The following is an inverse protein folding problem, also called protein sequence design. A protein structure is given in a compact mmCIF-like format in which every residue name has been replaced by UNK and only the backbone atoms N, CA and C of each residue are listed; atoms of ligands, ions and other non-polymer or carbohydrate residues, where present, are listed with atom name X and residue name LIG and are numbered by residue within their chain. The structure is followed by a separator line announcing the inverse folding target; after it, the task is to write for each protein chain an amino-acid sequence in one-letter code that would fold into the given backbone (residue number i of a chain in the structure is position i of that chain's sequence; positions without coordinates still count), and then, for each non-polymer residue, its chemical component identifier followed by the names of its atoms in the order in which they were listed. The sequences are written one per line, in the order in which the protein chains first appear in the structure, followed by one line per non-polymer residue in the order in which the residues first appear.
data_IF_931389025949
#
_entry.id   IF_931389025949
#
_cell.length_a   1.000
_cell.length_b   1.000
_cell.length_c   1.000
_cell.angle_alpha   90.00
_cell.angle_beta   90.00
_cell.angle_gamma   90.00
#
_symmetry.space_group_name_H-M   'P 1'
#
loop_
_entity.id
_entity.type
_entity.pdbx_description
1 polymer ?
#
# COMPACT_ATOMS: atom_id res chain seq x y z
N UNK A 1 -5.10 -1.92 12.54
CA UNK A 1 -6.00 -0.49 12.14
C UNK A 1 -7.23 -0.89 11.83
N UNK A 2 -8.37 -0.64 12.57
CA UNK A 2 -9.40 -1.06 12.15
C UNK A 2 -10.50 -0.13 11.34
N UNK A 3 -11.10 -1.09 9.99
CA UNK A 3 -11.72 -0.51 9.02
C UNK A 3 -12.78 0.19 9.27
N UNK A 4 -13.81 -0.38 10.19
CA UNK A 4 -15.18 0.67 10.61
C UNK A 4 -14.75 2.11 11.24
N UNK A 5 -13.46 2.45 11.80
CA UNK A 5 -13.42 3.69 12.18
C UNK A 5 -13.91 4.72 11.91
N UNK A 6 -14.71 4.78 10.39
CA UNK A 6 -15.40 5.71 9.75
C UNK A 6 -16.13 6.30 10.65
N UNK A 7 -16.34 7.88 10.66
CA UNK A 7 -17.58 8.52 10.86
C UNK A 7 -18.32 8.98 9.86
N UNK A 8 -19.87 8.98 10.03
CA UNK A 8 -20.89 9.26 8.75
C UNK A 8 -20.45 10.90 8.79
N UNK A 9 -19.92 11.20 7.64
CA UNK A 9 -19.45 12.92 7.37
C UNK A 9 -20.72 13.94 6.86
N UNK A 10 -21.82 13.05 6.70
CA UNK A 10 -23.13 13.64 5.74
C UNK A 10 -24.10 14.04 6.65
N UNK A 11 -24.31 13.25 8.04
CA UNK A 11 -25.19 13.96 8.98
C UNK A 11 -24.33 15.40 9.98
N UNK A 12 -25.66 15.96 10.48
CA UNK A 12 -25.74 16.89 11.37
C UNK A 12 -25.03 16.61 12.32
N UNK A 13 -24.46 15.50 12.85
CA UNK A 13 -23.76 15.40 14.11
C UNK A 13 -22.80 13.99 13.64
N UNK A 14 -21.73 14.37 14.00
CA UNK A 14 -20.78 12.68 13.46
C UNK A 14 -20.50 11.96 14.79
N UNK A 15 -21.05 12.65 16.04
CA UNK A 15 -21.04 11.85 16.78
C UNK A 15 -21.31 10.40 16.98
N UNK A 16 -21.33 9.00 17.08
CA UNK A 16 -21.83 7.57 16.95
C UNK A 16 -22.55 7.66 18.06
N UNK A 17 -24.18 7.53 18.32
CA UNK A 17 -24.64 7.58 19.38
C UNK A 17 -25.03 5.96 19.63
N UNK A 18 -24.81 5.14 18.46
CA UNK A 18 -25.15 3.92 18.58
C UNK A 18 -24.42 3.05 19.57
N UNK A 19 -22.97 4.00 19.65
CA UNK A 19 -21.94 2.94 20.53
C UNK A 19 -21.50 3.14 21.43
N UNK A 20 -22.66 4.37 22.29
CA UNK A 20 -22.56 4.32 23.56
C UNK A 20 -24.00 4.00 24.39
N UNK A 21 -24.20 3.75 25.65
CA UNK A 21 -25.63 3.49 26.43
C UNK A 21 -25.81 4.61 26.78
N UNK A 22 -27.21 4.47 26.87
CA UNK A 22 -28.24 5.76 27.18
C UNK A 22 -28.78 6.44 25.83
N UNK A 23 -28.24 6.11 24.71
CA UNK A 23 -29.30 6.80 23.56
C UNK A 23 -29.96 5.97 22.82
N UNK A 24 -31.12 6.62 22.19
CA UNK A 24 -32.47 5.87 21.53
C UNK A 24 -31.82 5.43 20.21
N UNK A 25 -30.85 4.85 20.07
CA UNK A 25 -29.86 5.10 18.33
C UNK A 25 -29.83 3.46 18.28
N UNK A 26 -30.90 2.38 17.38
CA UNK A 26 -29.74 1.24 16.67
C UNK A 26 -28.67 1.07 16.11
N UNK A 27 -27.65 0.22 15.86
CA UNK A 27 -26.50 -0.15 15.86
C UNK A 27 -26.86 -0.13 13.76
N UNK A 28 -26.24 1.54 13.04
CA UNK A 28 -26.64 1.56 11.58
C UNK A 28 -26.40 -0.21 11.22
N UNK A 29 -26.86 -0.52 9.61
CA UNK A 29 -26.56 -2.03 9.11
C UNK A 29 -25.33 -1.24 8.65
N UNK A 30 -24.43 -2.28 8.32
CA UNK A 30 -22.81 -1.72 7.71
C UNK A 30 -23.09 -1.14 6.67
N UNK A 31 -23.77 -1.48 5.50
CA UNK A 31 -24.05 -1.00 4.50
C UNK A 31 -24.22 0.54 4.30
N UNK A 32 -24.78 1.12 5.46
CA UNK A 32 -24.86 2.62 5.56
C UNK A 32 -23.79 3.45 6.16
N UNK A 33 -22.59 2.23 6.96
CA UNK A 33 -21.22 3.02 7.30
C UNK A 33 -20.33 3.19 6.07
N UNK A 34 -19.78 4.14 6.30
CA UNK A 34 -18.66 4.59 4.92
C UNK A 34 -17.74 3.65 5.24
N UNK A 35 -17.79 2.46 4.78
CA UNK A 35 -16.61 1.24 4.17
C UNK A 35 -16.13 1.64 3.38
N UNK A 36 -14.54 1.36 3.18
CA UNK A 36 -13.96 1.84 1.97
C UNK A 36 -13.09 0.45 1.55
N UNK A 37 -13.25 -0.72 2.35
CA UNK A 37 -13.14 -1.78 1.76
C UNK A 37 -11.35 -2.22 2.70
N UNK A 38 -11.09 -2.94 2.23
CA UNK A 38 -9.71 -3.60 3.30
C UNK A 38 -8.49 -2.90 2.72
N UNK A 39 -7.93 -2.89 3.80
CA UNK A 39 -6.27 -1.88 3.63
C UNK A 39 -5.57 -3.10 3.27
N UNK A 40 -4.66 -3.46 1.20
CA UNK A 40 -4.40 -4.03 1.77
C UNK A 40 -2.95 -3.55 0.87
N UNK A 41 -1.79 -4.25 1.35
CA UNK A 41 0.08 -3.98 1.20
C UNK A 41 0.54 -5.09 0.40
N UNK A 42 0.74 -4.81 -0.79
CA UNK A 42 1.46 -5.98 -1.17
C UNK A 42 2.72 -5.94 -0.95
N UNK A 43 3.48 -6.73 -1.94
CA UNK A 43 4.83 -7.15 -1.58
C UNK A 43 5.91 -6.11 -1.93
N UNK A 44 6.94 -6.29 -1.20
CA UNK A 44 8.40 -5.61 -1.20
C UNK A 44 8.32 -3.95 -0.70
N UNK A 45 7.49 -3.90 0.20
CA UNK A 45 6.64 -2.66 0.34
C UNK A 45 7.63 -1.84 1.60
N UNK A 46 8.15 -1.25 1.31
CA UNK A 46 9.16 -0.17 2.52
C UNK A 46 7.91 0.92 2.90
N UNK A 47 7.47 0.71 4.55
CA UNK A 47 7.07 1.58 4.90
C UNK A 47 7.77 2.49 6.00
N UNK A 48 8.02 3.80 5.94
CA UNK A 48 8.95 4.35 6.80
C UNK A 48 8.26 4.88 8.15
N UNK A 49 9.48 5.36 8.92
CA UNK A 49 8.52 5.26 10.54
C UNK A 49 7.32 6.25 10.67
N UNK A 50 6.24 5.79 11.02
CA UNK A 50 5.41 7.26 11.78
C UNK A 50 4.40 7.20 10.51
N UNK A 51 4.34 5.91 9.61
CA UNK A 51 3.63 6.52 8.23
C UNK A 51 2.24 5.90 8.55
N UNK A 52 1.06 6.76 8.54
CA UNK A 52 -0.33 5.95 8.67
C UNK A 52 -1.06 5.69 7.09
N UNK A 53 -1.20 4.63 7.30
CA UNK A 53 -2.62 4.07 6.29
C UNK A 53 -3.72 4.11 6.47
N UNK A 54 -4.40 4.66 5.78
CA UNK A 54 -5.97 4.76 5.39
C UNK A 54 -6.87 4.08 5.59
N UNK A 55 -8.32 3.64 5.80
CA UNK A 55 -8.53 2.54 5.98
C UNK A 55 -9.18 2.27 4.41
N UNK A 56 -8.84 1.48 3.86
CA UNK A 56 -9.13 1.01 2.08
C UNK A 56 -8.25 1.27 1.40
N UNK A 57 -7.26 1.60 1.62
CA UNK A 57 -5.89 1.99 0.34
C UNK A 57 -5.34 0.33 0.60
N UNK A 58 -5.16 0.83 -1.16
CA UNK A 58 -4.35 -0.39 -1.50
C UNK A 58 -3.07 0.21 -1.45
N UNK A 59 -2.13 -0.67 -1.08
CA UNK A 59 -0.47 -0.04 -1.75
C UNK A 59 0.05 -0.89 -2.64
N UNK A 60 0.75 -0.61 -3.79
CA UNK A 60 1.14 -1.88 -4.59
C UNK A 60 2.58 -2.26 -4.76
N UNK A 61 3.19 -3.69 -5.22
CA UNK A 61 4.28 -4.10 -4.74
C UNK A 61 5.35 -3.02 -5.31
N UNK A 62 5.93 -3.09 -4.41
CA UNK A 62 7.59 -2.24 -4.23
C UNK A 62 7.36 -1.08 -4.11
N UNK A 63 6.26 -0.41 -3.44
CA UNK A 63 5.91 0.89 -3.23
C UNK A 63 6.72 1.67 -2.05
N UNK A 64 7.26 2.35 -1.59
CA UNK A 64 8.23 3.03 -0.36
C UNK A 64 6.75 4.19 -0.37
N UNK A 65 6.77 4.42 1.21
CA UNK A 65 6.23 5.33 1.64
C UNK A 65 7.09 5.84 2.51
N UNK A 66 7.09 7.60 2.61
CA UNK A 66 8.27 7.84 3.40
C UNK A 66 7.54 8.35 4.48
N UNK A 67 8.68 8.72 5.64
CA UNK A 67 8.37 8.72 7.11
C UNK A 67 7.39 9.54 7.48
N UNK A 68 6.45 9.18 8.13
CA UNK A 68 5.36 10.58 8.21
C UNK A 68 4.45 10.97 7.25
N UNK A 69 4.26 10.51 6.72
CA UNK A 69 3.55 10.21 5.73
C UNK A 69 2.16 9.75 6.12
N UNK A 70 0.95 10.54 5.60
CA UNK A 70 -0.25 9.80 5.77
C UNK A 70 -0.97 9.40 4.43
N UNK A 71 -0.98 8.28 4.10
CA UNK A 71 -1.85 7.14 2.64
C UNK A 71 -2.97 7.58 2.67
N UNK A 72 -3.68 8.58 2.40
CA UNK A 72 -5.41 8.54 1.99
C UNK A 72 -5.75 7.69 0.63
N UNK A 73 -4.92 7.32 -0.16
CA UNK A 73 -5.50 7.20 -1.43
C UNK A 73 -4.58 5.74 -2.06
N UNK A 74 -5.12 5.19 -3.21
CA UNK A 74 -4.25 4.22 -3.34
C UNK A 74 -2.36 4.11 -3.84
N UNK A 75 -1.53 3.76 -3.67
CA UNK A 75 -0.56 3.32 -4.34
C UNK A 75 -0.41 2.85 -5.14
N UNK A 76 0.10 3.06 -7.17
CA UNK A 76 0.69 2.72 -7.63
C UNK A 76 2.34 1.34 -7.43
N UNK A 77 2.13 0.27 -7.74
CA UNK A 77 3.76 -0.40 -7.75
C UNK A 77 4.44 0.22 -8.25
N UNK A 78 6.10 -0.07 -7.04
CA UNK A 78 7.01 1.16 -7.40
C UNK A 78 7.07 2.15 -7.64
N UNK A 79 6.14 2.73 -6.52
CA UNK A 79 6.13 4.39 -6.32
C UNK A 79 6.26 5.04 -5.67
N UNK A 80 7.27 5.77 -4.97
CA UNK A 80 7.69 6.52 -4.41
C UNK A 80 6.25 7.81 -3.50
N UNK A 81 5.55 7.55 -2.31
CA UNK A 81 4.92 8.34 -1.86
C UNK A 81 5.32 9.53 -0.31
N UNK A 82 4.92 10.75 -0.38
CA UNK A 82 5.44 11.37 0.51
C UNK A 82 4.65 12.31 1.08
N UNK A 83 4.33 12.67 2.40
CA UNK A 83 3.74 14.25 2.83
C UNK A 83 2.47 13.70 3.47
N UNK A 84 1.73 14.71 3.87
CA UNK A 84 0.26 14.61 4.35
C UNK A 84 -0.41 15.51 3.72
N UNK A 85 -1.42 15.21 2.62
CA UNK A 85 -2.00 13.84 2.24
C UNK A 85 -0.56 13.47 1.31
N UNK A 86 0.06 12.30 1.48
CA UNK A 86 1.08 11.47 0.97
C UNK A 86 0.83 11.44 -0.99
N UNK A 87 1.44 12.00 -1.64
CA UNK A 87 1.45 12.59 -3.02
C UNK A 87 2.49 11.77 -3.66
N UNK A 88 2.52 10.91 -4.88
CA UNK A 88 3.31 10.33 -5.93
C UNK A 88 4.49 11.37 -5.79
N UNK A 89 5.80 11.35 -5.25
CA UNK A 89 7.27 12.13 -5.21
C UNK A 89 7.29 11.36 -6.81
N UNK A 90 7.72 9.93 -7.09
CA UNK A 90 8.14 9.59 -8.36
C UNK A 90 7.97 7.79 -8.79
N UNK A 91 8.22 6.84 -9.87
CA UNK A 91 8.45 5.80 -9.70
C UNK A 91 9.70 5.60 -9.80
N UNK A 92 10.07 4.33 -8.79
CA UNK A 92 11.85 3.85 -8.61
C UNK A 92 12.25 3.62 -9.84
N UNK A 93 11.46 2.90 -10.65
CA UNK A 93 11.99 2.78 -12.04
C UNK A 93 11.20 3.17 -13.31
N UNK A 94 11.98 2.99 -14.59
CA UNK A 94 10.57 2.64 -15.76
C UNK A 94 10.02 2.27 -16.11
N UNK A 95 9.05 2.33 -16.81
CA UNK A 95 7.59 1.54 -16.76
C UNK A 95 7.83 -0.24 -17.38
N UNK A 96 8.80 0.22 -17.72
CA UNK A 96 9.21 -1.11 -19.16
C UNK A 96 9.99 -2.25 -17.97
N UNK A 97 11.11 -1.52 -16.79
CA UNK A 97 11.48 -2.63 -16.04
C UNK A 97 10.43 -2.76 -14.92
N UNK A 98 9.41 -1.94 -14.20
CA UNK A 98 8.47 -2.05 -13.35
C UNK A 98 7.43 -3.14 -14.08
N UNK A 99 7.39 -3.18 -15.09
CA UNK A 99 6.41 -4.39 -15.73
C UNK A 99 7.18 -5.63 -15.81
N UNK A 100 8.34 -5.67 -16.16
CA UNK A 100 9.21 -6.79 -15.79
C UNK A 100 9.45 -7.52 -14.19
N UNK A 101 9.89 -6.30 -13.35
CA UNK A 101 9.36 -7.19 -11.97
C UNK A 101 8.22 -7.39 -11.24
N UNK A 102 7.36 -7.03 -12.08
CA UNK A 102 5.60 -7.13 -11.60
C UNK A 102 5.57 -8.88 -12.17
N UNK A 103 6.28 -9.03 -12.90
CA UNK A 103 6.03 -10.59 -13.95
C UNK A 103 7.18 -11.27 -13.33
N UNK A 104 8.15 -11.11 -12.66
CA UNK A 104 9.41 -12.06 -12.10
C UNK A 104 8.44 -12.14 -10.90
N UNK A 105 8.60 -11.33 -9.81
CA UNK A 105 7.83 -11.56 -8.99
C UNK A 105 8.79 -12.70 -7.44
N UNK A 106 10.18 -11.67 -7.63
CA UNK A 106 11.03 -13.16 -6.91
C UNK A 106 10.69 -13.46 -5.35
N UNK A 107 9.78 -12.48 -4.57
CA UNK A 107 9.06 -12.96 -3.56
C UNK A 107 8.16 -14.00 -3.70
N UNK A 108 7.99 -14.62 -4.30
CA UNK A 108 7.56 -15.97 -4.60
C UNK A 108 7.91 -17.06 -5.30
N UNK A 109 9.63 -16.87 -4.95
CA UNK A 109 10.40 -18.15 -5.05
C UNK A 109 11.03 -18.41 -4.10
N UNK A 110 11.71 -19.75 -4.42
CA UNK A 110 12.21 -20.20 -3.25
C UNK A 110 12.88 -19.84 -2.75
N UNK A 111 13.43 -20.08 -1.39
CA UNK A 111 14.94 -19.46 -0.32
C UNK A 111 15.92 -20.11 -0.78
N UNK A 112 15.92 -20.99 -2.19
CA UNK A 112 17.37 -21.35 -2.64
C UNK A 112 17.35 -20.13 -3.81
N UNK A 113 16.38 -20.27 -4.65
CA UNK A 113 16.20 -19.37 -5.75
C UNK A 113 16.35 -18.01 -5.17
N UNK A 114 15.85 -17.63 -4.36
CA UNK A 114 16.40 -15.72 -3.88
C UNK A 114 17.63 -15.85 -3.58
N UNK A 115 18.39 -16.49 -2.90
CA UNK A 115 19.59 -16.88 -2.56
C UNK A 115 20.48 -16.65 -3.66
N UNK A 116 20.15 -16.98 -4.66
CA UNK A 116 20.61 -16.98 -5.93
C UNK A 116 20.81 -15.48 -6.54
N UNK A 117 19.51 -14.90 -6.35
CA UNK A 117 19.22 -13.70 -6.84
C UNK A 117 19.44 -12.66 -6.19
N UNK A 118 20.34 -12.86 -4.95
CA UNK A 118 20.55 -11.40 -3.91
C UNK A 118 21.51 -10.81 -4.64
N UNK A 119 22.64 -11.03 -5.71
CA UNK A 119 23.26 -10.05 -6.42
C UNK A 119 22.78 -9.23 -7.58
N UNK A 120 21.73 -9.57 -8.20
CA UNK A 120 20.55 -9.15 -8.77
C UNK A 120 19.65 -8.09 -8.12
N UNK A 121 19.03 -8.84 -7.29
CA UNK A 121 18.32 -7.93 -6.52
C UNK A 121 18.88 -6.91 -5.50
N UNK A 122 20.15 -6.65 -5.26
CA UNK A 122 20.79 -5.42 -4.53
C UNK A 122 21.58 -4.62 -5.59
N UNK A 123 21.78 -4.74 -6.80
CA UNK A 123 22.35 -4.39 -7.76
C UNK A 123 21.64 -2.90 -7.61
N UNK A 124 22.80 -1.95 -8.37
CA UNK A 124 21.94 -0.96 -8.57
C UNK A 124 22.14 -0.19 -10.08
N UNK A 125 23.00 -1.31 -10.92
CA UNK A 125 23.10 -0.94 -12.70
C UNK A 125 21.65 -1.90 -13.63
N UNK A 126 20.51 -0.67 -13.95
CA UNK A 126 19.79 -1.29 -13.76
C UNK A 126 19.17 -2.17 -15.18
N UNK A 127 20.26 -1.89 -16.33
CA UNK A 127 20.74 -2.37 -17.23
C UNK A 127 20.78 -3.97 -17.56
N UNK A 128 21.92 -4.43 -16.10
CA UNK A 128 22.15 -5.26 -16.16
C UNK A 128 20.86 -6.19 -15.49
N UNK A 129 20.39 -5.60 -14.48
CA UNK A 129 19.10 -6.46 -13.80
C UNK A 129 17.92 -6.41 -14.55
N UNK A 130 18.11 -5.49 -15.35
CA UNK A 130 16.96 -5.97 -16.80
C UNK A 130 17.55 -7.00 -17.59
N UNK A 131 18.62 -7.26 -18.30
CA UNK A 131 18.54 -7.94 -18.79
C UNK A 131 18.78 -9.72 -17.71
N UNK A 132 19.20 -9.62 -16.96
CA UNK A 132 19.42 -10.80 -16.18
C UNK A 132 17.87 -11.20 -15.50
N UNK A 133 16.79 -10.40 -15.06
CA UNK A 133 15.66 -10.90 -15.20
C UNK A 133 14.88 -11.06 -16.52
N UNK A 134 15.12 -10.55 -18.01
CA UNK A 134 14.46 -10.85 -19.10
C UNK A 134 14.99 -12.46 -19.19
N UNK A 135 16.06 -12.64 -18.90
CA UNK A 135 16.79 -14.12 -19.21
C UNK A 135 16.06 -14.84 -18.53
N UNK A 136 15.20 -15.16 -17.48
CA UNK A 136 14.86 -15.67 -16.42
C UNK A 136 13.43 -15.68 -16.58
N UNK A 137 12.65 -14.74 -17.29
CA UNK A 137 11.09 -14.85 -17.48
C UNK A 137 10.85 -15.89 -19.00
#
# INVERSE_FOLDING_TARGET
MMNDANHQMNAVSTFPFYTLEGWEMNTPDPSEMPFKGNTVIGNDVWIGQNAVVLPGVHIGDGAIIGANSIVGSDVDPYTIVVGNPAKPLRKRFDDDLIGLLLKFKWWDKSIEEINSLIPILTCSELEKVRNEIEARL
#
